data_IF_873027750526
#
_entry.id   IF_873027750526
#
_cell.length_a   1.000
_cell.length_b   1.000
_cell.length_c   1.000
_cell.angle_alpha   90.00
_cell.angle_beta   90.00
_cell.angle_gamma   90.00
#
_symmetry.space_group_name_H-M   'P 1'
#
loop_
_entity.id
_entity.type
_entity.pdbx_description
1 polymer ?
#
# COMPACT_ATOMS: atom_id res chain seq x y z
N UNK A 1 10.57 -14.65 11.26
CA UNK A 1 11.95 -13.66 11.57
C UNK A 1 11.58 -12.07 12.22
N UNK A 2 11.50 -11.53 13.42
CA UNK A 2 10.95 -10.03 13.54
C UNK A 2 11.12 -8.75 12.62
N UNK A 3 11.90 -9.06 11.72
CA UNK A 3 11.86 -8.15 10.55
C UNK A 3 11.10 -8.83 9.54
N UNK A 4 10.69 -9.64 9.00
CA UNK A 4 9.51 -10.00 8.07
C UNK A 4 8.21 -9.70 7.95
N UNK A 5 7.44 -9.49 9.11
CA UNK A 5 6.41 -9.42 9.57
C UNK A 5 6.16 -7.30 9.27
N UNK A 6 7.62 -7.00 9.70
CA UNK A 6 7.32 -5.84 9.71
C UNK A 6 7.65 -5.05 7.94
N UNK A 7 8.73 -5.94 7.11
CA UNK A 7 8.54 -5.57 5.69
C UNK A 7 7.49 -6.08 4.75
N UNK A 8 7.20 -7.43 5.02
CA UNK A 8 5.71 -7.61 4.76
C UNK A 8 4.61 -6.28 4.86
N UNK A 9 4.58 -6.31 6.01
CA UNK A 9 3.53 -5.25 6.44
C UNK A 9 3.16 -3.49 5.56
N UNK A 10 4.46 -3.89 4.98
CA UNK A 10 4.79 -2.33 4.48
C UNK A 10 5.30 -2.52 3.14
N UNK A 11 5.72 -3.35 2.16
CA UNK A 11 5.62 -3.45 0.67
C UNK A 11 4.64 -4.97 0.23
N UNK A 12 3.93 -5.20 1.30
CA UNK A 12 3.55 -6.89 1.06
C UNK A 12 4.16 -7.68 0.15
N UNK A 13 5.67 -8.16 0.79
CA UNK A 13 6.59 -8.64 -0.59
C UNK A 13 7.10 -9.48 0.11
N UNK A 14 8.37 -10.40 -0.77
CA UNK A 14 9.12 -11.54 0.19
C UNK A 14 10.24 -10.83 0.32
N UNK A 15 10.64 -10.85 1.53
CA UNK A 15 12.14 -10.29 1.93
C UNK A 15 13.03 -10.93 1.50
N UNK A 16 12.91 -12.22 0.92
CA UNK A 16 14.36 -12.66 0.09
C UNK A 16 14.51 -12.68 -1.31
N UNK A 17 13.36 -11.17 -1.13
CA UNK A 17 13.05 -11.29 -2.79
C UNK A 17 13.70 -9.23 -3.12
N UNK A 18 13.41 -8.68 -1.86
CA UNK A 18 13.32 -7.07 -1.81
C UNK A 18 15.00 -6.67 -1.58
N UNK A 19 15.12 -5.61 -2.82
CA UNK A 19 16.20 -4.77 -2.44
C UNK A 19 16.23 -4.40 -0.85
N UNK A 20 16.92 -4.63 0.05
CA UNK A 20 17.35 -3.55 0.99
C UNK A 20 17.58 -2.32 0.77
N UNK A 21 18.18 -2.01 -0.09
CA UNK A 21 18.99 -0.69 -1.11
C UNK A 21 17.89 0.29 -1.32
N UNK A 22 16.74 -0.97 -1.91
CA UNK A 22 15.88 0.11 -2.92
C UNK A 22 14.46 0.70 -1.27
N UNK A 23 14.25 -0.79 -0.57
CA UNK A 23 12.72 -0.24 0.38
C UNK A 23 12.90 0.32 1.44
N UNK A 24 14.77 0.12 1.90
CA UNK A 24 15.23 0.65 3.47
C UNK A 24 16.59 1.13 3.04
N UNK A 25 16.52 2.26 2.42
CA UNK A 25 18.22 2.84 1.99
C UNK A 25 18.38 3.47 3.39
N UNK A 26 17.41 4.33 4.30
CA UNK A 26 18.12 4.83 5.55
C UNK A 26 19.04 3.87 6.51
N UNK A 27 18.52 2.51 6.30
CA UNK A 27 18.87 1.15 7.42
C UNK A 27 20.69 1.28 6.38
N UNK A 28 20.70 1.01 5.13
CA UNK A 28 21.90 1.14 4.91
C UNK A 28 22.89 1.92 4.78
N UNK A 29 22.74 3.11 4.55
CA UNK A 29 22.95 4.95 4.96
C UNK A 29 23.27 4.52 6.84
N UNK A 30 22.77 4.05 7.69
CA UNK A 30 22.98 4.38 8.96
C UNK A 30 24.26 2.98 9.10
N UNK A 31 24.17 2.21 8.53
CA UNK A 31 25.02 1.07 8.62
C UNK A 31 26.09 1.72 7.87
N UNK A 32 26.65 1.88 6.58
CA UNK A 32 27.41 2.31 6.31
C UNK A 32 28.24 4.08 7.10
N UNK A 33 27.55 4.55 7.95
CA UNK A 33 27.76 5.52 8.65
C UNK A 33 28.03 5.15 10.32
N UNK A 34 27.88 4.26 10.50
CA UNK A 34 28.03 3.50 11.98
C UNK A 34 28.46 2.02 12.24
N UNK A 35 28.80 1.34 11.14
CA UNK A 35 29.05 -0.08 11.08
C UNK A 35 28.08 -0.99 12.02
N UNK A 36 27.14 -0.81 12.13
CA UNK A 36 25.82 -1.32 13.14
C UNK A 36 24.84 -0.67 13.20
N UNK A 37 23.58 -1.10 12.79
CA UNK A 37 22.18 -0.59 13.34
C UNK A 37 21.45 -0.03 14.66
N UNK A 38 22.45 -0.82 15.39
CA UNK A 38 22.03 -0.31 16.93
C UNK A 38 22.74 0.46 17.18
N UNK A 39 23.87 0.87 16.70
CA UNK A 39 25.11 2.03 17.30
C UNK A 39 24.32 3.34 16.36
N UNK A 40 24.17 3.08 15.39
CA UNK A 40 23.42 4.16 14.88
C UNK A 40 22.18 4.88 15.45
N UNK A 41 21.47 3.90 16.04
CA UNK A 41 19.94 3.94 16.45
C UNK A 41 20.10 4.69 18.04
N UNK A 42 21.15 4.30 19.36
CA UNK A 42 21.42 4.86 20.10
C UNK A 42 21.90 6.27 19.61
N UNK A 43 22.41 6.20 18.51
CA UNK A 43 23.18 7.42 18.57
C UNK A 43 21.96 8.66 18.15
N UNK A 44 21.29 8.15 17.01
CA UNK A 44 19.91 8.88 17.00
C UNK A 44 18.96 9.55 18.08
N UNK A 45 18.85 8.66 19.25
CA UNK A 45 18.02 8.48 20.15
C UNK A 45 18.80 9.73 21.51
N UNK A 46 20.15 9.59 21.39
CA UNK A 46 20.69 10.58 22.28
C UNK A 46 20.71 12.29 21.75
N UNK A 47 20.84 12.44 20.15
CA UNK A 47 20.62 13.64 19.65
C UNK A 47 19.22 13.92 19.67
N UNK A 48 17.80 13.02 19.18
CA UNK A 48 16.98 13.33 19.62
C UNK A 48 16.32 13.82 21.38
N UNK A 49 16.98 13.49 22.39
CA UNK A 49 16.81 13.38 23.58
C UNK A 49 17.37 15.05 23.70
N UNK A 50 18.80 15.34 23.19
CA UNK A 50 19.55 16.36 23.56
C UNK A 50 18.70 17.53 22.94
N UNK A 51 17.75 17.51 21.65
CA UNK A 51 16.91 18.69 21.18
C UNK A 51 15.80 18.51 21.80
N UNK A 52 15.15 18.01 22.58
CA UNK A 52 13.99 18.25 23.61
C UNK A 52 12.46 17.80 22.77
N UNK A 53 13.15 16.51 21.87
CA UNK A 53 11.95 15.94 21.11
C UNK A 53 11.27 14.67 22.00
N UNK A 54 9.82 15.90 22.02
CA UNK A 54 8.99 14.49 22.88
C UNK A 54 8.91 13.07 21.72
N UNK A 55 8.86 12.25 22.52
CA UNK A 55 8.77 11.15 21.85
C UNK A 55 6.99 10.44 21.79
N UNK A 56 6.25 11.54 22.03
CA UNK A 56 4.54 11.16 21.91
C UNK A 56 3.82 11.18 20.58
N UNK A 57 4.45 12.09 19.96
CA UNK A 57 3.79 12.18 18.55
C UNK A 57 3.77 10.91 17.64
N UNK A 58 2.31 10.31 17.44
CA UNK A 58 2.39 9.59 16.42
C UNK A 58 2.75 9.70 15.20
N UNK A 59 3.59 8.80 14.23
CA UNK A 59 4.23 8.81 12.97
C UNK A 59 2.87 8.51 12.30
N UNK A 60 1.83 7.83 12.48
CA UNK A 60 0.75 7.49 11.71
C UNK A 60 -0.43 8.89 11.56
N UNK A 61 -0.11 9.67 10.79
CA UNK A 61 -1.09 10.60 10.44
C UNK A 61 -1.75 10.78 8.82
N UNK A 62 -3.09 11.23 9.31
CA UNK A 62 -3.96 11.14 7.85
C UNK A 62 -5.00 12.47 7.62
N UNK A 63 -5.84 12.63 6.56
CA UNK A 63 -6.55 13.72 6.84
C UNK A 63 -7.67 13.57 7.74
N UNK A 64 -8.53 14.26 8.00
CA UNK A 64 -9.75 14.20 8.93
C UNK A 64 -10.52 13.21 7.55
N UNK A 65 -11.12 13.85 6.62
CA UNK A 65 -11.90 13.12 5.76
C UNK A 65 -11.45 11.72 4.76
N UNK A 66 -10.11 12.21 4.44
CA UNK A 66 -9.42 10.89 4.36
C UNK A 66 -8.17 11.17 3.27
N UNK A 67 -7.35 9.85 2.35
CA UNK A 67 -6.31 10.58 1.90
C UNK A 67 -7.06 10.98 0.45
N UNK A 68 -7.94 10.44 -0.02
CA UNK A 68 -9.14 11.04 -0.94
C UNK A 68 -8.88 12.89 -0.74
N UNK A 69 -9.08 13.22 0.05
CA UNK A 69 -9.27 14.90 0.46
C UNK A 69 -7.80 15.53 -0.34
N UNK A 70 -6.76 14.97 -0.31
CA UNK A 70 -5.47 15.73 -0.86
C UNK A 70 -5.29 15.21 -2.45
N UNK A 71 -6.52 14.00 -3.12
CA UNK A 71 -6.62 13.44 -4.63
C UNK A 71 -7.63 14.76 -4.82
N UNK A 72 -8.43 15.34 -4.28
CA UNK A 72 -9.73 16.05 -4.71
C UNK A 72 -9.09 17.21 -4.45
N UNK A 73 -8.11 17.50 -3.34
CA UNK A 73 -7.33 19.05 -3.84
C UNK A 73 -6.86 19.00 -4.66
N UNK A 74 -5.94 18.34 -5.06
CA UNK A 74 -5.12 17.93 -6.42
C UNK A 74 -5.44 18.65 -7.82
N UNK A 75 -6.90 17.91 -8.00
CA UNK A 75 -7.52 17.72 -8.87
C UNK A 75 -8.59 19.02 -9.30
N UNK A 76 -8.74 19.99 -8.53
CA UNK A 76 -9.17 20.93 -8.29
C UNK A 76 -8.18 22.33 -8.36
N UNK A 77 -6.89 22.14 -7.84
CA UNK A 77 -5.99 23.34 -7.86
C UNK A 77 -5.13 23.01 -9.26
N UNK A 78 -4.86 22.22 -10.14
CA UNK A 78 -4.30 21.97 -10.99
C UNK A 78 -4.99 22.76 -12.51
N UNK A 79 -4.40 23.47 -12.88
CA UNK A 79 -4.94 24.09 -14.18
C UNK A 79 -4.67 23.07 -15.10
N UNK A 80 -4.95 22.13 -15.29
CA UNK A 80 -4.98 21.27 -16.83
C UNK A 80 -6.35 20.49 -17.29
N UNK A 81 -6.27 20.02 -18.33
CA UNK A 81 -7.46 19.04 -18.72
C UNK A 81 -7.28 17.90 -18.06
N UNK A 82 -8.05 17.54 -17.52
CA UNK A 82 -8.54 15.99 -17.42
C UNK A 82 -9.78 15.28 -17.83
N UNK A 83 -8.93 14.50 -18.10
CA UNK A 83 -9.59 13.39 -18.76
C UNK A 83 -10.18 12.03 -18.22
N UNK A 84 -11.18 11.42 -17.70
CA UNK A 84 -11.29 10.20 -17.00
C UNK A 84 -11.90 9.38 -17.72
N UNK A 85 -11.98 8.01 -17.39
CA UNK A 85 -11.97 7.07 -18.02
C UNK A 85 -12.02 6.53 -19.38
N UNK A 86 -10.36 7.91 -19.64
CA UNK A 86 -9.95 7.76 -21.41
C UNK A 86 -8.86 7.14 -21.03
N UNK A 87 -8.72 6.05 -21.93
CA UNK A 87 -7.06 5.05 -21.71
C UNK A 87 -6.53 5.55 -22.90
N UNK A 88 -5.34 5.62 -22.72
CA UNK A 88 -4.17 5.39 -24.18
C UNK A 88 -3.91 4.67 -24.08
N UNK A 89 -4.63 3.30 -25.46
CA UNK A 89 -3.82 2.03 -25.45
C UNK A 89 -2.71 1.86 -26.68
N UNK A 90 -1.63 2.99 -27.48
CA UNK A 90 -0.52 3.59 -27.96
C UNK A 90 -0.36 4.58 -27.98
N UNK A 91 0.98 4.34 -28.05
CA UNK A 91 2.07 5.54 -28.02
C UNK A 91 3.18 5.62 -28.71
N UNK A 92 3.63 6.54 -29.84
CA UNK A 92 4.39 6.48 -30.89
C UNK A 92 4.89 8.06 -30.79
N UNK A 93 6.53 8.07 -30.99
CA UNK A 93 6.74 8.86 -31.66
C UNK A 93 6.58 9.47 -32.81
N UNK A 94 6.49 10.99 -33.41
CA UNK A 94 6.37 11.27 -34.73
C UNK A 94 7.83 11.52 -35.25
N UNK A 95 7.38 11.32 -36.64
CA UNK A 95 8.85 11.96 -37.54
C UNK A 95 9.11 13.62 -37.13
N UNK A 96 8.33 14.36 -36.86
CA UNK A 96 8.86 15.92 -36.89
C UNK A 96 8.97 16.39 -35.29
N UNK A 97 9.07 14.95 -34.55
CA UNK A 97 9.21 15.26 -33.00
C UNK A 97 8.09 15.40 -32.23
N UNK A 98 8.28 14.80 -31.29
CA UNK A 98 7.28 14.60 -29.99
C UNK A 98 6.45 13.58 -29.85
N UNK A 99 5.14 13.16 -29.86
CA UNK A 99 4.39 11.91 -29.81
C UNK A 99 2.96 12.40 -30.23
N UNK A 100 2.52 10.99 -30.64
CA UNK A 100 1.33 10.47 -30.93
C UNK A 100 0.50 9.68 -29.95
N UNK A 101 -0.72 9.73 -29.62
CA UNK A 101 -1.35 8.79 -28.61
C UNK A 101 -2.40 8.63 -29.27
N UNK A 102 -3.01 7.15 -29.00
CA UNK A 102 -4.11 6.44 -29.66
C UNK A 102 -5.09 6.26 -28.82
N UNK A 103 -6.23 6.92 -28.30
CA UNK A 103 -7.28 6.76 -27.13
C UNK A 103 -7.93 5.43 -27.45
N UNK A 104 -8.79 4.98 -26.18
CA UNK A 104 -9.29 4.08 -26.70
C UNK A 104 -10.86 4.10 -27.39
N UNK A 105 -11.14 5.74 -27.28
CA UNK A 105 -12.58 5.74 -28.22
C UNK A 105 -11.99 6.23 -29.88
N UNK A 106 -10.78 6.02 -29.93
CA UNK A 106 -9.85 5.88 -31.23
C UNK A 106 -9.88 7.36 -31.55
N UNK A 107 -9.92 8.42 -30.95
CA UNK A 107 -9.48 9.75 -31.41
C UNK A 107 -7.70 9.51 -30.82
N UNK A 108 -6.80 10.67 -31.25
CA UNK A 108 -5.72 11.19 -31.49
C UNK A 108 -5.74 11.94 -31.09
N UNK A 109 -4.43 12.26 -29.85
CA UNK A 109 -3.71 13.46 -29.60
C UNK A 109 -2.34 13.36 -29.94
N UNK A 110 -2.08 14.63 -30.24
CA UNK A 110 -0.06 15.06 -30.07
C UNK A 110 0.14 15.80 -28.97
N UNK A 111 1.47 15.53 -28.64
CA UNK A 111 1.83 16.16 -27.82
C UNK A 111 3.58 15.97 -27.98
N UNK A 112 3.87 17.37 -27.83
CA UNK A 112 5.74 17.39 -27.85
C UNK A 112 6.59 16.68 -26.68
N UNK A 113 5.92 16.47 -25.15
CA UNK A 113 6.13 15.40 -24.65
C UNK A 113 5.13 14.61 -23.73
N UNK A 114 5.51 13.46 -23.20
CA UNK A 114 4.80 12.07 -22.73
C UNK A 114 5.53 12.00 -21.55
N UNK A 115 4.53 12.22 -20.38
CA UNK A 115 4.76 11.84 -18.98
C UNK A 115 4.14 10.31 -18.46
N UNK A 116 4.87 9.30 -18.13
CA UNK A 116 4.33 8.05 -18.15
C UNK A 116 3.94 8.05 -16.03
N UNK A 117 2.61 8.02 -15.35
CA UNK A 117 2.39 7.92 -14.52
C UNK A 117 1.92 7.10 -13.71
N UNK A 118 1.58 5.84 -15.08
CA UNK A 118 0.98 4.52 -15.05
C UNK A 118 1.62 3.05 -14.08
N UNK A 119 1.54 2.31 -13.80
CA UNK A 119 2.02 1.32 -13.33
C UNK A 119 2.90 0.54 -14.43
N UNK A 120 4.22 0.07 -13.98
CA UNK A 120 4.93 -0.42 -15.08
C UNK A 120 4.64 -1.22 -15.82
N UNK A 121 4.18 -2.05 -15.73
CA UNK A 121 3.07 -2.88 -16.92
C UNK A 121 2.87 -2.35 -18.43
N UNK A 122 1.73 -1.14 -17.90
CA UNK A 122 0.87 -0.37 -18.37
C UNK A 122 2.04 0.52 -19.20
N UNK A 123 3.43 1.31 -18.90
CA UNK A 123 3.73 1.44 -19.18
C UNK A 123 5.09 0.74 -20.08
N UNK A 124 4.80 -0.34 -20.23
CA UNK A 124 6.34 -0.83 -20.74
C UNK A 124 5.08 -1.36 -22.02
N UNK A 125 3.57 -1.74 -21.80
CA UNK A 125 2.90 -2.19 -23.28
C UNK A 125 3.25 -0.69 -23.90
N UNK A 126 2.94 0.37 -23.54
CA UNK A 126 2.43 1.70 -24.05
C UNK A 126 4.14 2.34 -25.04
N UNK A 127 5.08 1.76 -24.58
CA UNK A 127 6.76 1.56 -24.88
C UNK A 127 7.47 0.37 -25.61
N UNK A 128 6.26 -0.46 -25.54
CA UNK A 128 7.17 -1.76 -26.47
C UNK A 128 7.15 -1.31 -27.97
N UNK A 129 7.01 -0.56 -28.62
CA UNK A 129 7.19 0.04 -30.24
C UNK A 129 8.45 0.87 -30.11
N UNK A 130 7.87 2.11 -28.98
CA UNK A 130 8.72 3.40 -29.08
C UNK A 130 10.46 2.95 -28.48
N UNK A 131 10.21 1.92 -27.35
CA UNK A 131 11.37 1.88 -26.55
C UNK A 131 11.12 0.57 -26.05
N UNK A 132 12.17 -0.28 -26.88
CA UNK A 132 11.45 -1.59 -26.41
C UNK A 132 12.49 -2.65 -25.25
N UNK A 133 14.06 -1.54 -25.24
CA UNK A 133 14.55 -2.45 -23.94
C UNK A 133 13.99 -1.89 -23.05
N UNK A 134 13.63 -0.06 -22.59
CA UNK A 134 12.90 -0.16 -21.52
C UNK A 134 11.69 -0.68 -21.29
N UNK A 135 10.90 -1.02 -22.13
CA UNK A 135 9.50 -1.98 -22.25
C UNK A 135 10.37 -2.54 -21.28
N UNK A 136 11.21 -4.12 -21.55
CA UNK A 136 11.36 -5.05 -21.32
C UNK A 136 11.90 -5.08 -19.28
N UNK A 137 12.87 -3.53 -19.26
CA UNK A 137 12.92 -3.23 -18.08
C UNK A 137 11.97 -3.51 -17.20
N UNK A 138 10.91 -2.75 -17.75
CA UNK A 138 9.71 -2.14 -17.11
C UNK A 138 8.66 -3.82 -16.52
N UNK A 139 8.56 -4.43 -17.52
CA UNK A 139 7.71 -5.61 -17.48
C UNK A 139 8.38 -6.82 -16.48
N UNK A 140 9.85 -6.65 -16.30
CA UNK A 140 10.28 -7.46 -15.18
C UNK A 140 9.87 -6.61 -13.57
N UNK A 141 9.49 -5.31 -13.66
CA UNK A 141 9.13 -5.13 -11.86
C UNK A 141 7.77 -5.98 -11.69
N UNK A 142 7.94 -7.23 -10.88
CA UNK A 142 6.92 -7.48 -9.82
C UNK A 142 6.03 -6.83 -9.39
N UNK A 143 4.74 -7.32 -9.36
CA UNK A 143 3.74 -6.76 -8.65
C UNK A 143 3.01 -7.87 -8.08
N UNK A 144 2.55 -7.12 -6.56
CA UNK A 144 1.86 -8.45 -6.20
C UNK A 144 0.59 -8.32 -6.06
N UNK A 145 -0.57 -8.63 -6.18
CA UNK A 145 -2.06 -8.51 -5.61
C UNK A 145 -2.26 -8.88 -4.12
N UNK A 146 -3.37 -7.62 -3.86
CA UNK A 146 -3.52 -7.80 -2.56
C UNK A 146 -5.22 -7.51 -2.88
N UNK A 147 -6.05 -7.86 -1.57
CA UNK A 147 -7.37 -7.67 -1.19
C UNK A 147 -6.92 -7.14 0.01
N UNK A 148 -7.97 -5.83 0.22
CA UNK A 148 -8.55 -5.10 1.36
C UNK A 148 -9.81 -5.52 1.46
N UNK A 149 -10.32 -5.97 3.18
CA UNK A 149 -11.88 -6.14 3.42
C UNK A 149 -11.96 -5.09 4.51
N UNK A 150 -12.67 -4.47 4.69
CA UNK A 150 -12.97 -3.66 5.74
C UNK A 150 -14.60 -4.17 6.26
N UNK A 151 -14.04 -4.35 7.93
CA UNK A 151 -15.14 -5.32 8.22
C UNK A 151 -15.89 -4.09 9.87
N UNK A 152 -17.30 -3.62 10.20
CA UNK A 152 -17.56 -2.87 10.96
C UNK A 152 -17.86 -3.69 12.50
N UNK A 153 -17.99 -3.64 13.42
CA UNK A 153 -18.27 -4.22 14.69
C UNK A 153 -19.07 -3.68 15.14
N UNK A 154 -19.90 -3.84 16.56
CA UNK A 154 -19.91 -2.97 17.56
C UNK A 154 -18.83 -3.51 18.59
N UNK A 155 -18.37 -2.46 19.54
CA UNK A 155 -17.54 -2.62 20.54
C UNK A 155 -17.83 -3.16 21.67
N UNK A 156 -19.11 -3.52 22.14
CA UNK A 156 -19.50 -4.95 22.86
C UNK A 156 -19.70 -6.13 22.23
N UNK A 157 -19.21 -6.36 21.11
CA UNK A 157 -19.31 -8.00 20.63
C UNK A 157 -17.53 -8.62 21.06
N UNK A 158 -16.59 -7.37 21.58
CA UNK A 158 -15.36 -7.66 22.15
C UNK A 158 -14.88 -8.07 23.33
N UNK A 159 -14.30 -8.58 24.11
CA UNK A 159 -14.48 -9.05 25.23
C UNK A 159 -13.99 -8.69 25.98
N UNK A 160 -12.64 -7.42 25.71
CA UNK A 160 -11.83 -6.48 26.16
C UNK A 160 -11.72 -5.62 24.70
N UNK A 161 -11.16 -3.98 25.40
CA UNK A 161 -10.64 -3.51 24.57
C UNK A 161 -9.91 -3.71 23.21
N UNK A 162 -9.86 -3.04 22.00
CA UNK A 162 -9.02 -3.18 21.06
C UNK A 162 -7.68 -1.83 21.29
N UNK A 163 -7.10 -2.19 22.15
CA UNK A 163 -5.59 -1.32 22.90
C UNK A 163 -4.70 -1.05 21.73
N UNK A 164 -4.25 -1.62 20.62
CA UNK A 164 -3.25 -1.69 19.64
C UNK A 164 -3.95 -1.23 18.00
N UNK A 165 -2.72 -1.20 17.05
CA UNK A 165 -2.78 -0.58 16.07
C UNK A 165 -3.55 -1.47 15.11
N UNK A 166 -3.90 -3.13 15.37
CA UNK A 166 -3.57 -4.03 15.09
C UNK A 166 -2.40 -5.54 14.50
N UNK A 167 -2.46 -6.19 14.24
CA UNK A 167 -1.60 -6.90 14.03
C UNK A 167 -1.06 -7.33 12.39
N UNK A 168 0.06 -8.63 12.59
CA UNK A 168 0.66 -9.08 11.18
C UNK A 168 1.01 -10.27 11.22
N UNK A 169 0.68 -10.94 10.02
CA UNK A 169 0.23 -12.21 10.45
C UNK A 169 2.00 -13.03 9.83
N UNK A 170 2.91 -13.52 10.51
CA UNK A 170 4.33 -13.91 9.95
C UNK A 170 3.87 -15.24 8.98
N UNK A 171 4.85 -15.59 8.26
CA UNK A 171 4.26 -15.76 7.04
C UNK A 171 4.08 -17.72 7.24
N UNK A 172 5.05 -18.00 8.58
CA UNK A 172 5.23 -19.25 8.52
C UNK A 172 3.88 -19.99 9.19
N UNK A 173 2.72 -19.08 9.81
CA UNK A 173 1.65 -19.08 10.15
C UNK A 173 0.75 -19.60 9.49
N UNK A 174 0.68 -19.86 8.13
CA UNK A 174 -0.29 -20.20 7.10
C UNK A 174 -1.60 -19.93 7.00
N UNK A 175 -1.50 -18.66 7.69
CA UNK A 175 -3.11 -17.92 7.92
C UNK A 175 -3.22 -17.20 6.39
N UNK A 176 -4.66 -17.23 6.35
CA UNK A 176 -5.02 -16.59 4.83
C UNK A 176 -5.05 -14.67 5.11
N UNK A 177 -4.60 -14.49 5.86
CA UNK A 177 -4.35 -13.28 6.25
C UNK A 177 -3.20 -12.36 6.11
N UNK A 178 -2.63 -11.57 5.77
CA UNK A 178 -1.37 -10.59 5.87
C UNK A 178 -1.24 -9.76 7.26
N UNK A 179 -2.22 -9.21 7.33
CA UNK A 179 -2.16 -8.03 8.77
C UNK A 179 -3.79 -7.69 9.03
N UNK A 180 -4.31 -7.13 10.03
CA UNK A 180 -5.38 -6.69 10.21
C UNK A 180 -5.00 -5.22 10.67
N UNK A 181 -5.21 -4.10 10.19
CA UNK A 181 -5.15 -2.59 11.18
C UNK A 181 -6.57 -2.65 11.59
N UNK A 182 -6.78 -2.68 13.11
CA UNK A 182 -7.49 -1.70 14.01
C UNK A 182 -7.56 0.05 13.31
N UNK A 183 -8.51 0.01 12.63
CA UNK A 183 -8.56 1.38 12.01
C UNK A 183 -9.05 2.03 12.52
N UNK A 184 -10.28 1.80 13.55
CA UNK A 184 -10.88 3.19 14.96
C UNK A 184 -9.83 3.19 15.85
N UNK A 185 -9.37 2.34 16.15
CA UNK A 185 -8.48 2.56 17.17
C UNK A 185 -6.94 3.43 16.62
N UNK A 186 -7.02 3.15 15.33
CA UNK A 186 -6.06 4.02 15.09
C UNK A 186 -5.91 5.65 14.65
N UNK A 187 -7.77 5.94 13.65
CA UNK A 187 -7.76 7.26 13.34
C UNK A 187 -9.57 7.08 14.49
N UNK A 188 -9.84 8.09 15.14
CA UNK A 188 -10.60 7.66 16.41
C UNK A 188 -12.37 7.91 15.39
N UNK A 189 -12.03 8.99 14.44
CA UNK A 189 -12.83 9.44 13.31
C UNK A 189 -13.35 8.69 11.97
N UNK A 190 -12.68 7.69 12.12
CA UNK A 190 -12.74 6.74 10.64
C UNK A 190 -13.97 5.87 11.00
N UNK A 191 -14.53 5.83 12.28
CA UNK A 191 -15.70 4.96 12.52
C UNK A 191 -16.79 5.49 13.52
N UNK A 192 -18.36 5.41 13.62
CA UNK A 192 -18.77 6.12 14.29
C UNK A 192 -18.92 5.15 16.13
N UNK A 193 -18.86 6.24 16.72
CA UNK A 193 -19.20 6.01 18.19
C UNK A 193 -19.51 4.78 18.93
N UNK A 194 -18.59 3.95 19.72
CA UNK A 194 -19.57 2.67 20.15
C UNK A 194 -18.98 1.32 18.56
N UNK A 195 -18.59 1.78 17.55
CA UNK A 195 -17.92 0.70 16.54
C UNK A 195 -16.60 0.81 16.53
N UNK A 196 -16.20 -0.65 15.57
CA UNK A 196 -14.69 -1.16 15.51
C UNK A 196 -14.71 -1.35 14.33
N UNK A 197 -13.88 -0.75 13.57
CA UNK A 197 -13.63 -1.04 11.79
C UNK A 197 -12.23 -1.55 12.04
N UNK A 198 -12.31 -2.70 11.18
CA UNK A 198 -11.48 -4.10 11.24
C UNK A 198 -10.97 -3.62 9.68
N UNK A 199 -9.41 -3.47 9.53
CA UNK A 199 -9.41 -3.77 8.06
C UNK A 199 -8.11 -4.99 7.78
N UNK A 200 -8.75 -5.90 7.21
CA UNK A 200 -7.61 -7.00 7.03
C UNK A 200 -7.36 -7.08 5.48
N UNK A 201 -6.23 -7.51 5.46
CA UNK A 201 -5.38 -7.74 4.37
C UNK A 201 -5.14 -8.99 3.69
N UNK A 202 -5.39 -9.49 2.69
CA UNK A 202 -5.86 -11.16 2.05
C UNK A 202 -4.88 -11.03 0.53
N UNK A 203 -4.40 -11.99 0.40
CA UNK A 203 -3.33 -12.50 -0.51
C UNK A 203 -1.63 -12.11 -0.44
N UNK A 204 -1.18 -11.70 -1.20
CA UNK A 204 -0.09 -11.17 -1.09
C UNK A 204 1.55 -12.51 -1.88
N UNK A 205 2.58 -12.03 -1.57
CA UNK A 205 3.04 -13.55 -2.28
C UNK A 205 3.18 -14.69 -2.40
N UNK A 206 2.83 -15.69 -3.21
CA UNK A 206 2.41 -16.74 -3.25
C UNK A 206 0.79 -17.48 -2.87
N UNK A 207 0.39 -16.29 -2.30
CA UNK A 207 -1.26 -16.26 -2.30
C UNK A 207 -2.30 -15.20 -2.84
N UNK A 208 -1.10 -15.16 -4.26
CA UNK A 208 -2.31 -13.75 -5.23
C UNK A 208 -3.65 -14.50 -5.88
N UNK A 209 -4.11 -15.56 -5.88
CA UNK A 209 -5.00 -16.09 -6.35
C UNK A 209 -6.12 -16.29 -4.84
N UNK A 210 -6.17 -15.77 -4.21
CA UNK A 210 -6.90 -15.13 -3.11
C UNK A 210 -7.84 -13.65 -3.45
N UNK A 211 -6.93 -13.06 -4.17
CA UNK A 211 -7.60 -12.06 -4.62
C UNK A 211 -9.23 -11.86 -5.81
N UNK A 212 -8.69 -13.30 -6.29
CA UNK A 212 -9.55 -13.90 -7.33
C UNK A 212 -11.05 -13.80 -6.53
N UNK A 213 -11.07 -14.03 -5.48
CA UNK A 213 -12.38 -14.60 -5.08
C UNK A 213 -13.61 -13.65 -4.95
N UNK A 214 -14.81 -14.09 -4.84
CA UNK A 214 -15.65 -12.68 -4.69
C UNK A 214 -15.88 -11.94 -3.74
N UNK A 215 -16.28 -10.94 -3.49
CA UNK A 215 -16.40 -10.39 -2.25
C UNK A 215 -17.25 -10.67 -0.68
N UNK A 216 -18.74 -11.78 -1.15
CA UNK A 216 -18.72 -12.42 -0.18
C UNK A 216 -18.04 -14.03 0.11
N UNK A 217 -16.95 -14.20 -0.30
CA UNK A 217 -15.98 -15.29 -0.21
C UNK A 217 -14.81 -14.70 0.34
N UNK A 218 -14.14 -13.55 0.53
CA UNK A 218 -13.62 -12.74 0.82
C UNK A 218 -13.81 -12.56 2.34
N UNK A 219 -15.29 -11.91 2.64
CA UNK A 219 -15.58 -11.59 3.76
C UNK A 219 -15.59 -12.92 4.59
N UNK A 220 -16.04 -13.97 4.20
CA UNK A 220 -16.22 -14.96 4.81
C UNK A 220 -15.08 -15.67 5.42
N UNK A 221 -13.86 -15.84 4.40
CA UNK A 221 -12.85 -16.17 4.39
C UNK A 221 -11.82 -15.43 6.07
N UNK A 222 -12.17 -13.63 5.70
CA UNK A 222 -11.03 -12.85 6.52
C UNK A 222 -12.47 -12.93 7.92
N UNK A 223 -13.58 -13.09 8.59
CA UNK A 223 -14.70 -13.54 9.10
C UNK A 223 -13.83 -14.99 10.06
N UNK A 224 -13.85 -16.07 9.13
CA UNK A 224 -12.93 -17.51 9.56
C UNK A 224 -11.76 -17.12 10.33
N UNK A 225 -10.98 -16.44 9.62
CA UNK A 225 -9.51 -16.53 10.13
C UNK A 225 -9.42 -15.60 11.17
N UNK A 226 -10.55 -14.55 11.44
CA UNK A 226 -10.29 -13.77 12.72
C UNK A 226 -11.18 -14.56 14.18
N UNK A 227 -11.97 -15.27 14.06
CA UNK A 227 -12.66 -16.03 14.67
C UNK A 227 -11.59 -17.27 15.31
N UNK A 228 -10.36 -17.19 14.52
CA UNK A 228 -9.15 -18.22 15.10
C UNK A 228 -8.18 -17.80 15.94
N UNK A 229 -8.57 -16.24 16.39
CA UNK A 229 -7.44 -15.28 17.04
C UNK A 229 -8.28 -14.98 18.52
N UNK A 230 -7.31 -14.82 19.22
CA UNK A 230 -7.82 -14.36 20.53
C UNK A 230 -8.57 -13.20 20.84
N UNK A 231 -8.83 -11.68 19.81
CA UNK A 231 -8.86 -10.91 19.21
C UNK A 231 -10.53 -11.18 18.98
N UNK A 232 -10.77 -12.10 18.64
CA UNK A 232 -12.27 -12.58 17.41
C UNK A 232 -13.77 -11.51 18.72
N UNK A 233 -14.26 -11.03 16.81
CA UNK A 233 -15.81 -10.70 17.66
C UNK A 233 -16.76 -11.87 18.12
N UNK A 234 -17.25 -11.74 19.04
CA UNK A 234 -18.56 -12.98 19.32
C UNK A 234 -19.60 -12.96 18.30
N UNK A 235 -19.61 -12.01 17.42
CA UNK A 235 -20.74 -11.90 16.82
C UNK A 235 -20.43 -11.25 15.28
N UNK A 236 -21.42 -11.84 13.93
CA UNK A 236 -20.58 -11.67 12.85
C UNK A 236 -20.77 -10.06 12.76
N UNK A 237 -19.93 -9.35 12.08
CA UNK A 237 -20.13 -8.12 11.51
C UNK A 237 -21.18 -7.64 11.09
N UNK A 238 -21.50 -6.47 10.98
CA UNK A 238 -23.05 -5.74 10.96
C UNK A 238 -22.37 -5.15 9.30
#
# INVERSE_FOLDING_TARGET
>A
MLAEPMMAGIHVADPETLSLQATFPRFVEIERRYGSLTRGMIAARRAAHANGRDARTTTFMTLRGGLQELVGALAHAIRAEIRLGTRVTRLAATPAGGYRLLLDDSVMLEADAVVLATPAYVSADLLRHTAPELATKLDAIRYVSTATVSLGYNADEFEHPLDGFGFVVPRHEQARLLACTWTSTKFPQRAAPGTVLLRAFVGGPRREGLVALDDDALVGLVREELRGLPLAPQQPAV
#
